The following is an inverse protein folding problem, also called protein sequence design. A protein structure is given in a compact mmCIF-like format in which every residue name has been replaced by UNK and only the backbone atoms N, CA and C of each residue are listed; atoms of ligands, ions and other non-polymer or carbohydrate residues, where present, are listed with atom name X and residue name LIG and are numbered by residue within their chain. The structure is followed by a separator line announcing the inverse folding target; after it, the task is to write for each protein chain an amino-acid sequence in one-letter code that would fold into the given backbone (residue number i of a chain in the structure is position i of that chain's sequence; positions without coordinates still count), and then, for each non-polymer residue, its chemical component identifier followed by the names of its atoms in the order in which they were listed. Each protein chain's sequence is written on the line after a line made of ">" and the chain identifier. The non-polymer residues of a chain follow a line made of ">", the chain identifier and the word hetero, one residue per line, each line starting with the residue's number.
data_IF_933723879901
#
_entry.id   IF_933723879901
#
_cell.length_a   1.000
_cell.length_b   1.000
_cell.length_c   1.000
_cell.angle_alpha   90.00
_cell.angle_beta   90.00
_cell.angle_gamma   90.00
#
_symmetry.space_group_name_H-M   'P 1'
#
loop_
_entity.id
_entity.type
_entity.pdbx_description
1 polymer ?
#
# COMPACT_ATOMS: atom_id res chain seq x y z
N UNK A 1 4.88 5.58 2.06
CA UNK A 1 3.83 6.72 2.85
C UNK A 1 2.15 6.77 2.82
N UNK A 2 2.58 7.23 1.54
CA UNK A 2 1.41 7.69 0.45
C UNK A 2 0.68 6.77 0.29
N UNK A 3 1.55 5.61 -0.13
CA UNK A 3 0.69 4.37 -0.02
C UNK A 3 0.29 3.82 0.84
N UNK A 4 0.17 3.64 1.68
CA UNK A 4 -0.43 3.17 3.28
C UNK A 4 -1.34 4.67 3.95
N UNK A 5 -1.36 5.91 3.44
CA UNK A 5 -2.66 6.38 4.34
C UNK A 5 -3.73 6.38 2.63
N UNK A 6 -3.16 6.35 1.40
CA UNK A 6 -4.50 5.99 0.51
C UNK A 6 -5.37 4.87 1.00
N UNK A 7 -4.18 3.57 1.03
CA UNK A 7 -5.17 2.71 1.55
C UNK A 7 -5.96 2.48 2.71
N UNK A 8 -5.51 3.70 4.17
CA UNK A 8 -6.41 3.40 5.27
C UNK A 8 -7.63 4.43 4.62
N UNK A 9 -7.46 5.23 3.27
CA UNK A 9 -8.94 6.16 3.35
C UNK A 9 -9.71 5.01 2.61
N UNK A 10 -9.26 4.39 1.68
CA UNK A 10 -9.96 3.58 1.10
C UNK A 10 -10.69 2.36 1.52
N UNK A 11 -9.82 1.57 2.30
CA UNK A 11 -10.45 0.65 3.35
C UNK A 11 -11.73 1.78 3.88
N UNK A 12 -11.08 2.35 4.80
CA UNK A 12 -12.37 3.00 5.55
C UNK A 12 -13.38 3.13 4.67
N UNK A 13 -13.44 4.14 3.85
CA UNK A 13 -14.71 4.28 2.88
C UNK A 13 -15.82 2.84 2.64
N UNK A 14 -15.12 2.07 2.42
CA UNK A 14 -15.55 0.66 1.78
C UNK A 14 -16.18 0.39 3.21
N UNK A 15 -15.51 0.08 4.31
CA UNK A 15 -15.71 -0.43 5.11
C UNK A 15 -17.13 -0.18 6.14
N UNK A 16 -17.04 1.66 6.16
CA UNK A 16 -18.33 2.58 5.87
C UNK A 16 -19.28 2.31 4.95
N UNK A 17 -19.17 2.06 4.12
CA UNK A 17 -20.33 2.05 2.99
C UNK A 17 -20.75 0.67 2.94
N UNK A 18 -20.46 -0.56 3.46
CA UNK A 18 -21.03 -1.67 3.57
C UNK A 18 -21.70 -1.50 5.26
N UNK A 19 -21.59 -0.71 6.11
CA UNK A 19 -22.18 0.16 6.88
C UNK A 19 -23.42 0.47 6.59
N UNK A 20 -23.47 1.27 6.03
CA UNK A 20 -24.54 2.69 5.14
C UNK A 20 -25.28 2.09 4.57
N UNK A 21 -25.03 1.32 3.67
CA UNK A 21 -26.25 0.38 2.56
C UNK A 21 -26.70 -1.05 3.40
N UNK A 22 -26.15 -1.87 4.45
CA UNK A 22 -26.84 -2.73 5.05
C UNK A 22 -27.07 -2.63 6.30
N UNK A 23 -26.61 -2.07 7.52
CA UNK A 23 -26.76 -2.04 8.72
C UNK A 23 -27.39 -1.01 9.17
N UNK A 24 -26.82 0.66 9.22
CA UNK A 24 -27.41 1.77 9.46
C UNK A 24 -29.01 1.63 9.35
N UNK A 25 -29.74 0.54 8.39
CA UNK A 25 -30.99 0.95 8.44
C UNK A 25 -31.93 -0.53 9.08
N UNK A 26 -30.54 -0.89 9.87
CA UNK A 26 -31.66 -1.99 10.93
C UNK A 26 -31.32 -2.11 12.13
N UNK A 27 -32.55 -2.29 12.82
CA UNK A 27 -32.24 -2.31 14.72
C UNK A 27 -31.11 -3.43 15.21
N UNK A 28 -29.91 -3.41 14.99
CA UNK A 28 -28.99 -3.88 15.12
C UNK A 28 -27.77 -3.47 16.25
N UNK A 29 -28.43 -2.53 17.10
CA UNK A 29 -27.30 -1.22 17.18
C UNK A 29 -25.77 -1.87 18.01
N UNK A 30 -26.51 -2.56 18.49
CA UNK A 30 -24.90 -3.19 19.56
C UNK A 30 -24.14 -3.98 18.53
N UNK A 31 -24.88 -4.84 17.92
CA UNK A 31 -23.61 -5.20 16.74
C UNK A 31 -23.02 -3.83 15.58
N UNK A 32 -23.97 -2.86 15.24
CA UNK A 32 -23.40 -1.62 14.68
C UNK A 32 -22.16 -0.87 15.01
N UNK A 33 -22.47 -0.60 16.46
CA UNK A 33 -21.38 -0.17 17.23
C UNK A 33 -20.50 -0.65 16.84
N UNK A 34 -19.60 -2.20 17.59
CA UNK A 34 -19.01 -2.71 17.24
C UNK A 34 -18.23 -2.71 16.27
N UNK A 35 -19.26 -2.73 14.79
CA UNK A 35 -18.57 -3.11 13.77
C UNK A 35 -18.16 -1.84 12.94
N UNK A 36 -18.13 -0.58 13.47
CA UNK A 36 -17.98 0.71 13.41
C UNK A 36 -17.02 0.53 14.13
N UNK A 37 -16.82 0.42 15.21
CA UNK A 37 -15.27 0.47 16.23
C UNK A 37 -14.17 -0.51 15.29
N UNK A 38 -14.24 -1.67 15.33
CA UNK A 38 -13.77 -2.99 14.73
C UNK A 38 -13.33 -2.77 12.99
N UNK A 39 -14.39 -2.04 12.48
CA UNK A 39 -13.84 -1.62 11.38
C UNK A 39 -13.00 -0.40 11.27
N UNK A 40 -13.14 0.38 12.03
CA UNK A 40 -12.33 1.68 11.64
C UNK A 40 -10.78 1.17 12.29
N UNK A 41 -10.54 0.71 13.45
CA UNK A 41 -9.32 0.05 13.74
C UNK A 41 -8.95 -0.93 12.54
N UNK A 42 -9.84 -1.92 12.13
CA UNK A 42 -9.33 -2.56 11.23
C UNK A 42 -8.86 -1.82 9.44
N UNK A 43 -9.52 -0.70 9.45
CA UNK A 43 -8.61 -0.31 7.99
C UNK A 43 -7.82 0.69 8.24
N UNK A 44 -7.14 0.69 9.82
CA UNK A 44 -5.93 1.61 9.97
C UNK A 44 -4.79 0.88 10.02
N UNK A 45 -5.14 -0.47 10.82
CA UNK A 45 -4.40 -2.02 10.93
C UNK A 45 -3.62 -2.51 9.66
N UNK A 46 -4.68 -3.09 9.38
CA UNK A 46 -4.90 -4.12 7.80
C UNK A 46 -3.47 -3.60 6.71
N UNK A 47 -3.04 -2.16 6.86
CA UNK A 47 -1.99 -1.80 5.65
C UNK A 47 -0.86 -2.49 6.37
N UNK A 48 -0.64 -2.29 7.28
CA UNK A 48 0.59 -2.82 8.09
C UNK A 48 0.98 -4.45 8.22
N UNK A 49 -0.07 -4.97 8.27
CA UNK A 49 -0.17 -6.52 7.92
C UNK A 49 0.68 -7.00 6.48
N UNK A 50 1.59 -7.90 6.81
CA UNK A 50 2.38 -8.32 5.71
C UNK A 50 1.87 -9.75 5.55
N UNK A 51 1.36 -10.21 4.54
CA UNK A 51 1.29 -11.45 4.03
C UNK A 51 2.45 -11.77 3.14
N UNK A 52 3.02 -13.18 3.80
CA UNK A 52 3.98 -13.61 2.85
C UNK A 52 3.38 -14.27 1.60
N UNK A 53 3.43 -14.08 0.57
CA UNK A 53 3.21 -14.30 -1.02
C UNK A 53 4.37 -15.35 -1.60
N UNK A 54 4.45 -16.27 -1.99
CA UNK A 54 4.81 -16.97 -2.87
C UNK A 54 5.34 -16.24 -4.54
N UNK A 55 6.31 -16.07 -4.78
CA UNK A 55 6.70 -14.96 -6.10
C UNK A 55 6.66 -16.35 -7.07
N UNK A 56 5.06 -16.32 -7.74
CA UNK A 56 5.04 -16.88 -8.92
C UNK A 56 6.34 -16.10 -10.10
N UNK A 57 7.18 -16.32 -9.93
CA UNK A 57 8.59 -16.06 -10.74
C UNK A 57 8.25 -16.33 -12.46
N UNK A 58 6.86 -15.57 -12.92
CA UNK A 58 7.36 -15.41 -14.86
C UNK A 58 9.12 -15.44 -14.64
N UNK A 59 9.85 -16.03 -15.16
CA UNK A 59 11.25 -16.13 -15.45
C UNK A 59 11.22 -15.32 -16.70
N UNK A 60 10.94 -13.63 -16.91
CA UNK A 60 11.49 -12.64 -17.32
C UNK A 60 12.89 -12.51 -17.49
N UNK A 61 13.95 -12.74 -18.80
CA UNK A 61 15.09 -12.73 -18.73
C UNK A 61 15.82 -11.23 -18.67
N UNK A 62 16.19 -10.49 -17.13
CA UNK A 62 16.55 -9.50 -16.72
C UNK A 62 18.00 -9.50 -17.75
N UNK A 63 18.45 -8.49 -18.32
CA UNK A 63 19.48 -8.23 -18.63
C UNK A 63 19.96 -7.45 -17.83
N UNK A 64 20.98 -7.76 -16.87
CA UNK A 64 22.33 -6.69 -16.56
C UNK A 64 23.12 -6.05 -17.46
N UNK A 65 22.60 -4.79 -17.26
CA UNK A 65 24.12 -3.95 -17.94
C UNK A 65 24.89 -3.46 -17.11
N UNK A 66 26.09 -4.09 -16.72
CA UNK A 66 26.96 -3.63 -15.91
C UNK A 66 27.62 -1.99 -17.06
N UNK A 67 26.96 -0.97 -16.21
CA UNK A 67 27.20 0.21 -16.52
C UNK A 67 28.62 0.73 -15.93
N UNK A 68 29.65 0.81 -16.72
CA UNK A 68 30.84 0.80 -16.32
C UNK A 68 30.97 2.08 -16.15
N UNK A 69 31.87 2.25 -14.98
CA UNK A 69 31.82 2.99 -14.04
C UNK A 69 33.40 3.97 -14.59
N UNK A 70 32.57 4.71 -15.35
CA UNK A 70 33.46 6.23 -16.11
C UNK A 70 33.95 6.59 -14.58
N UNK A 71 34.98 6.91 -13.97
CA UNK A 71 35.68 7.66 -13.41
C UNK A 71 35.68 8.82 -13.97
N UNK A 72 34.80 9.53 -13.06
CA UNK A 72 34.77 10.71 -13.40
C UNK A 72 35.79 11.53 -12.99
N UNK A 73 36.65 11.93 -14.03
CA UNK A 73 37.85 13.55 -13.48
C UNK A 73 37.11 14.27 -12.39
N UNK A 74 37.61 14.53 -11.18
CA UNK A 74 37.32 15.19 -10.09
C UNK A 74 37.16 16.62 -10.33
N UNK A 75 36.39 17.19 -11.37
CA UNK A 75 36.56 19.13 -10.91
C UNK A 75 35.15 18.98 -9.79
N UNK A 76 35.80 19.56 -8.83
CA UNK A 76 35.24 19.80 -7.57
C UNK A 76 33.81 20.97 -7.80
N UNK A 77 32.78 20.03 -7.47
CA UNK A 77 31.92 20.58 -7.95
C UNK A 77 31.64 21.68 -7.10
N UNK A 78 31.77 23.52 -7.43
CA UNK A 78 31.33 24.38 -6.99
C UNK A 78 29.85 23.66 -6.28
N UNK A 79 29.74 23.88 -5.18
CA UNK A 79 28.37 23.24 -4.47
C UNK A 79 27.84 24.80 -4.20
N UNK A 80 27.02 24.91 -4.98
CA UNK A 80 25.64 25.97 -5.39
C UNK A 80 24.73 25.24 -4.25
N UNK A 81 24.52 26.08 -2.84
CA UNK A 81 24.17 25.39 -2.08
C UNK A 81 22.38 26.22 -2.10
N UNK A 82 21.93 25.70 -3.41
CA UNK A 82 20.30 25.69 -3.47
C UNK A 82 20.22 25.25 -1.96
N UNK A 83 19.65 26.33 -1.04
CA UNK A 83 18.79 25.91 -0.42
C UNK A 83 17.22 25.93 -1.06
N UNK A 84 17.00 24.65 -1.72
CA UNK A 84 15.71 24.31 -1.87
C UNK A 84 14.82 23.59 -0.62
N UNK A 85 14.04 24.58 0.06
CA UNK A 85 13.22 24.42 0.68
C UNK A 85 13.00 22.86 0.57
N UNK A 86 12.92 22.35 1.51
CA UNK A 86 12.32 20.81 1.39
C UNK A 86 10.49 20.91 1.21
N UNK A 87 9.89 21.45 0.45
CA UNK A 87 8.90 20.94 0.03
C UNK A 87 7.49 20.12 1.35
N UNK A 88 8.41 18.62 1.28
CA UNK A 88 7.92 17.51 2.18
C UNK A 88 8.58 17.89 3.51
N UNK A 89 9.36 18.47 4.22
CA UNK A 89 9.61 19.00 4.97
C UNK A 89 8.54 19.84 5.43
N UNK A 90 8.40 21.02 4.82
CA UNK A 90 7.10 22.05 5.28
C UNK A 90 5.68 21.00 5.39
N UNK A 91 5.45 20.40 4.68
CA UNK A 91 4.12 19.38 4.88
C UNK A 91 3.95 18.34 6.13
N UNK A 92 5.22 18.11 6.50
CA UNK A 92 5.09 17.23 7.56
C UNK A 92 5.21 18.00 9.16
N UNK A 93 5.85 19.56 9.09
CA UNK A 93 5.14 20.00 10.08
C UNK A 93 3.95 21.11 9.85
N UNK A 94 3.52 21.27 8.92
CA UNK A 94 2.26 22.16 9.04
C UNK A 94 1.16 20.68 9.01
N UNK A 95 1.42 19.55 9.28
CA UNK A 95 0.45 18.08 9.35
C UNK A 95 0.50 18.03 11.05
N UNK A 96 1.68 18.02 11.40
CA UNK A 96 2.02 18.11 12.97
C UNK A 96 1.16 19.36 13.36
N UNK A 97 1.44 20.66 13.18
CA UNK A 97 1.01 22.18 13.77
C UNK A 97 -0.24 21.66 13.95
N UNK A 98 -1.20 21.23 12.73
CA UNK A 98 -2.77 21.08 12.15
C UNK A 98 -3.46 19.95 13.24
N UNK A 99 -2.96 18.66 13.84
CA UNK A 99 -3.15 18.03 14.58
C UNK A 99 -2.70 18.19 15.58
N UNK A 100 -1.85 19.35 16.36
CA UNK A 100 -1.67 19.39 17.38
C UNK A 100 -2.59 20.36 17.98
N UNK A 101 -2.95 21.52 17.20
CA UNK A 101 -3.87 22.14 17.10
C UNK A 101 -5.14 21.23 17.75
N UNK A 102 -5.93 20.36 16.57
CA UNK A 102 -7.14 19.82 16.93
C UNK A 102 -6.98 18.93 18.18
N UNK A 103 -5.78 18.53 18.76
CA UNK A 103 -5.49 17.67 20.05
C UNK A 103 -5.96 18.69 21.19
N UNK A 104 -5.14 19.84 21.09
CA UNK A 104 -5.55 20.75 22.21
C UNK A 104 -6.78 21.08 22.14
N UNK A 105 -7.95 21.37 21.36
CA UNK A 105 -9.27 21.53 21.22
C UNK A 105 -10.14 20.37 21.99
N UNK A 106 -9.69 19.00 21.55
CA UNK A 106 -10.14 18.12 21.94
C UNK A 106 -9.43 18.23 24.04
N UNK A 107 -8.71 18.50 24.58
CA UNK A 107 -8.04 18.64 26.12
C UNK A 107 -9.45 20.13 25.95
N UNK A 108 -9.09 20.76 25.79
CA UNK A 108 -9.69 21.98 26.30
C UNK A 108 -11.50 21.67 26.32
N UNK A 109 -12.03 21.12 25.42
CA UNK A 109 -13.41 20.88 25.01
C UNK A 109 -13.54 19.84 26.85
N UNK A 110 -12.93 19.09 26.88
CA UNK A 110 -12.69 18.32 27.85
C UNK A 110 -12.66 19.22 29.74
N UNK A 111 -11.79 19.95 29.03
CA UNK A 111 -11.57 20.75 30.68
C UNK A 111 -12.89 21.71 30.42
N UNK A 112 -13.97 22.19 29.90
CA UNK A 112 -14.16 23.09 29.26
C UNK A 112 -15.76 22.12 29.86
N UNK A 113 -15.90 20.84 29.87
CA UNK A 113 -17.39 20.00 29.97
C UNK A 113 -16.49 19.76 32.12
N UNK A 114 -15.71 19.83 32.39
CA UNK A 114 -15.19 19.28 33.95
C UNK A 114 -15.17 20.53 34.52
N UNK A 115 -15.26 22.13 33.78
CA UNK A 115 -15.48 23.27 34.30
C UNK A 115 -16.94 23.61 34.66
N UNK A 116 -17.96 22.96 34.33
CA UNK A 116 -19.16 23.65 34.35
C UNK A 116 -19.63 23.12 35.98
N UNK A 117 -20.08 24.77 36.35
CA UNK A 117 -20.20 25.01 37.40
C UNK A 117 -21.85 24.91 38.12
N UNK A 118 -21.97 24.03 38.60
CA UNK A 118 -23.09 23.60 39.32
C UNK A 118 -23.57 22.70 40.70
N UNK A 119 -24.36 22.38 41.42
CA UNK A 119 -24.89 21.39 42.26
C UNK A 119 -24.86 19.93 42.28
N UNK A 120 -23.72 19.43 42.84
CA UNK A 120 -23.22 18.05 42.38
C UNK A 120 -24.36 17.07 43.59
N UNK A 121 -24.84 16.18 43.00
CA UNK A 121 -25.78 15.27 43.85
C UNK A 121 -25.62 13.83 43.28
N UNK A 122 -25.99 12.83 44.34
CA UNK A 122 -26.39 11.82 43.82
C UNK A 122 -28.00 11.14 43.38
N UNK A 123 -28.56 10.60 42.44
CA UNK A 123 -29.58 10.30 42.42
C UNK A 123 -29.43 8.94 41.58
N UNK A 124 -30.39 7.83 42.23
CA UNK A 124 -30.35 6.79 41.92
C UNK A 124 -29.40 5.84 41.61
N UNK A 125 -28.10 6.25 42.53
CA UNK A 125 -26.83 5.82 42.57
C UNK A 125 -25.74 6.01 41.09
N UNK A 126 -26.41 7.20 40.69
CA UNK A 126 -25.44 7.78 39.84
C UNK A 126 -24.48 9.49 40.09
N UNK A 127 -23.92 10.04 39.70
CA UNK A 127 -23.13 11.28 40.10
C UNK A 127 -23.97 12.36 39.08
N UNK A 128 -24.68 13.17 39.61
CA UNK A 128 -25.53 14.42 38.68
C UNK A 128 -25.08 15.51 39.37
N UNK A 129 -24.82 16.04 38.08
CA UNK A 129 -24.48 17.94 38.42
C UNK A 129 -25.74 18.77 37.93
N UNK A 130 -25.88 19.25 38.69
CA UNK A 130 -27.27 20.40 37.99
C UNK A 130 -26.59 21.32 38.35
N UNK A 131 -26.83 22.19 36.76
CA UNK A 131 -25.83 23.25 35.63
C UNK A 131 -27.04 24.65 36.33
N UNK A 132 -26.55 25.37 36.57
CA UNK A 132 -26.87 26.91 36.70
C UNK A 132 -27.12 27.02 35.33
N UNK A 133 -27.19 26.88 33.96
CA UNK A 133 -27.15 27.67 33.13
C UNK A 133 -28.79 26.37 31.82
N UNK A 134 -29.28 26.85 31.53
CA UNK A 134 -30.15 26.18 30.63
C UNK A 134 -29.56 25.50 29.59
N UNK A 135 -29.38 24.00 29.48
CA UNK A 135 -28.48 23.34 28.71
C UNK A 135 -29.26 22.13 29.00
N UNK A 136 -29.72 21.83 27.30
CA UNK A 136 -29.62 19.65 27.03
C UNK A 136 -28.92 18.86 28.02
N UNK A 137 -30.05 17.98 28.78
CA UNK A 137 -29.28 16.75 29.30
C UNK A 137 -27.95 16.44 28.19
N UNK A 138 -27.21 15.77 29.28
CA UNK A 138 -25.99 14.80 28.70
C UNK A 138 -25.28 14.39 29.69
N UNK A 139 -24.58 13.76 29.05
CA UNK A 139 -23.31 12.69 29.97
C UNK A 139 -22.15 12.82 29.33
N UNK A 140 -21.34 12.15 30.22
CA UNK A 140 -19.60 12.71 30.19
C UNK A 140 -19.10 11.62 30.99
N UNK A 141 -18.73 10.63 30.63
CA UNK A 141 -17.63 9.46 31.11
C UNK A 141 -18.66 9.05 32.41
N UNK A 142 -18.40 9.60 33.63
CA UNK A 142 -19.26 8.53 34.55
C UNK A 142 -20.35 9.56 35.48
N UNK A 143 -20.62 10.66 34.51
CA UNK A 143 -21.22 11.91 35.06
C UNK A 143 -22.20 12.27 34.31
N UNK A 144 -23.96 12.50 34.56
CA UNK A 144 -24.65 13.14 33.93
C UNK A 144 -25.06 14.45 34.02
N UNK A 145 -24.98 15.56 33.67
CA UNK A 145 -25.18 16.85 33.18
C UNK A 145 -26.63 16.71 32.75
N UNK A 146 -27.18 18.10 34.29
CA UNK A 146 -28.73 18.41 33.84
C UNK A 146 -28.64 19.50 34.36
N UNK A 147 -29.44 20.95 33.66
CA UNK A 147 -30.67 22.16 33.98
C UNK A 147 -30.87 21.62 35.62
N UNK A 148 -30.91 22.70 36.26
CA UNK A 148 -31.30 22.38 37.59
C UNK A 148 -33.29 22.71 37.66
N UNK A 149 -33.45 23.37 36.11
CA UNK A 149 -35.08 22.81 35.58
C UNK A 149 -35.15 21.91 35.53
N UNK A 150 -34.55 20.55 35.21
CA UNK A 150 -34.88 19.15 35.14
C UNK A 150 -35.40 18.67 36.52
N UNK A 151 -34.56 19.36 37.96
CA UNK A 151 -34.66 18.79 39.14
C UNK A 151 -36.14 19.26 39.67
N UNK A 152 -37.33 18.74 39.57
CA UNK A 152 -38.61 19.54 40.49
C UNK A 152 -38.97 18.85 41.38
N UNK A 153 -38.98 18.68 42.75
CA UNK A 153 -39.68 18.13 43.39
C UNK A 153 -38.63 17.12 43.94
N UNK A 154 -37.41 17.10 44.04
CA UNK A 154 -37.04 16.37 44.44
C UNK A 154 -36.51 14.73 43.07
N UNK A 155 -37.46 14.89 41.97
CA UNK A 155 -37.03 14.23 41.02
C UNK A 155 -36.56 14.53 39.79
N UNK A 156 -36.55 14.07 39.04
CA UNK A 156 -35.98 14.13 37.34
C UNK A 156 -37.26 13.48 36.32
N UNK A 157 -37.37 13.43 35.30
CA UNK A 157 -38.52 12.55 34.43
C UNK A 157 -37.17 11.50 33.92
N UNK A 158 -38.08 10.48 34.47
CA UNK A 158 -36.86 9.10 34.90
C UNK A 158 -36.93 8.60 33.39
N UNK A 159 -37.53 9.21 32.30
CA UNK A 159 -37.03 8.21 30.75
C UNK A 159 -35.51 9.53 30.16
N UNK A 160 -35.58 10.67 30.55
CA UNK A 160 -34.66 11.10 30.42
C UNK A 160 -33.55 10.85 30.96
N UNK A 161 -33.52 10.66 32.68
CA UNK A 161 -32.43 9.72 33.74
C UNK A 161 -31.88 8.70 32.95
N UNK A 162 -32.84 7.84 32.47
CA UNK A 162 -32.42 6.72 32.37
C UNK A 162 -31.90 6.53 30.63
N UNK A 163 -31.90 7.51 29.77
CA UNK A 163 -31.41 7.83 28.70
C UNK A 163 -30.29 8.15 28.93
N UNK A 164 -30.07 9.16 29.36
CA UNK A 164 -28.72 9.70 30.19
C UNK A 164 -28.08 8.93 30.78
N UNK A 165 -28.51 7.74 31.61
CA UNK A 165 -27.65 6.51 32.25
C UNK A 165 -26.88 5.66 31.25
N UNK A 166 -28.17 5.23 30.47
CA UNK A 166 -27.41 4.32 29.46
C UNK A 166 -26.12 4.89 28.60
N UNK A 167 -26.28 6.03 28.66
CA UNK A 167 -25.04 6.38 27.84
C UNK A 167 -23.54 6.71 28.95
N UNK A 168 -23.52 6.62 30.03
CA UNK A 168 -23.12 6.20 30.95
C UNK A 168 -22.45 4.64 30.95
N UNK A 169 -23.55 4.20 31.22
CA UNK A 169 -23.49 2.74 31.50
C UNK A 169 -22.98 2.13 30.06
N UNK A 170 -22.87 2.29 28.80
CA UNK A 170 -22.52 1.82 27.83
C UNK A 170 -21.35 2.67 27.41
N UNK A 171 -20.54 3.28 28.35
CA UNK A 171 -19.05 4.38 27.92
C UNK A 171 -19.45 5.26 26.70
N UNK A 172 -20.15 4.94 26.54
CA UNK A 172 -20.74 6.09 24.94
C UNK A 172 -19.33 7.37 24.48
N UNK A 173 -19.10 7.59 25.69
CA UNK A 173 -17.74 8.67 25.73
C UNK A 173 -16.66 8.50 25.42
N UNK A 174 -16.34 7.40 25.80
CA UNK A 174 -15.13 6.50 24.81
C UNK A 174 -15.32 6.39 24.18
N UNK A 175 -16.00 6.18 23.29
CA UNK A 175 -16.40 5.60 21.68
C UNK A 175 -16.19 6.83 20.85
N UNK A 176 -16.47 8.31 21.61
CA UNK A 176 -16.66 9.77 20.93
C UNK A 176 -15.60 10.11 20.90
N UNK A 177 -14.74 9.84 21.95
CA UNK A 177 -13.08 10.65 22.38
C UNK A 177 -12.19 9.53 21.54
N UNK A 178 -12.35 8.47 21.48
CA UNK A 178 -11.90 7.82 20.31
C UNK A 178 -11.47 8.25 19.09
N UNK A 179 -13.13 8.09 18.17
CA UNK A 179 -13.20 8.87 16.71
C UNK A 179 -12.53 10.68 16.84
N UNK A 180 -12.81 10.75 18.14
CA UNK A 180 -12.33 12.90 18.16
C UNK A 180 -10.42 12.36 18.13
N UNK A 181 -9.75 11.40 18.82
CA UNK A 181 -8.12 10.99 18.80
C UNK A 181 -8.48 11.05 17.56
N UNK A 182 -8.45 9.75 16.12
CA UNK A 182 -8.43 9.05 15.65
C UNK A 182 -8.59 10.42 14.32
N UNK A 183 -9.53 11.01 14.00
CA UNK A 183 -9.98 12.07 13.57
C UNK A 183 -8.77 13.71 13.65
N UNK A 184 -7.78 13.90 15.09
CA UNK A 184 -7.03 14.46 15.07
C UNK A 184 -6.11 14.48 14.24
N UNK A 185 -5.30 13.32 14.10
CA UNK A 185 -4.27 12.73 13.10
C UNK A 185 -4.90 12.34 11.84
N UNK A 186 -5.62 11.69 11.06
CA UNK A 186 -6.70 12.13 10.03
C UNK A 186 -7.84 12.87 9.44
N UNK A 187 -6.78 13.61 10.34
CA UNK A 187 -8.02 14.68 9.88
C UNK A 187 -8.40 15.02 8.19
N UNK A 188 -7.46 15.15 7.23
CA UNK A 188 -7.91 14.85 6.01
C UNK A 188 -8.58 13.43 5.25
N UNK A 189 -8.69 12.51 6.31
CA UNK A 189 -9.45 11.21 5.73
C UNK A 189 -10.74 12.10 5.72
N UNK A 190 -11.61 12.02 5.03
CA UNK A 190 -13.02 12.68 4.70
C UNK A 190 -14.36 11.38 5.84
N UNK A 191 -13.76 10.50 5.42
CA UNK A 191 -14.36 8.92 5.99
C UNK A 191 -14.92 9.09 7.85
N UNK A 192 -13.43 9.93 8.34
CA UNK A 192 -13.58 9.28 9.56
C UNK A 192 -14.97 10.60 10.63
N UNK A 193 -15.11 11.41 9.67
CA UNK A 193 -16.48 12.58 10.07
C UNK A 193 -17.80 11.92 9.59
N UNK A 194 -17.83 10.99 9.24
CA UNK A 194 -18.75 9.94 8.29
C UNK A 194 -19.18 8.81 9.59
N UNK A 195 -17.67 8.11 10.23
CA UNK A 195 -17.86 7.02 11.09
C UNK A 195 -18.37 8.19 12.47
N UNK A 196 -17.51 9.41 13.04
CA UNK A 196 -18.19 9.81 13.96
C UNK A 196 -19.90 10.44 14.04
N UNK A 197 -20.59 10.41 12.87
CA UNK A 197 -21.96 10.54 12.59
C UNK A 197 -22.59 9.69 13.39
N UNK A 198 -22.11 8.16 12.29
CA UNK A 198 -22.88 7.27 12.53
C UNK A 198 -23.12 6.44 13.86
N UNK A 199 -21.69 6.56 14.63
CA UNK A 199 -21.59 5.99 15.78
C UNK A 199 -22.62 6.96 16.97
N UNK A 200 -22.84 8.25 16.90
CA UNK A 200 -23.20 8.78 17.76
C UNK A 200 -24.69 8.72 17.31
N UNK A 201 -25.28 8.89 16.39
CA UNK A 201 -26.66 8.28 15.77
C UNK A 201 -26.88 6.58 16.24
N UNK A 202 -25.86 6.25 16.40
CA UNK A 202 -25.96 4.73 16.59
C UNK A 202 -26.19 4.47 18.34
N UNK A 203 -25.17 5.49 19.17
CA UNK A 203 -25.35 5.28 20.30
C UNK A 203 -26.69 5.83 21.38
N UNK A 204 -27.18 6.87 20.40
CA UNK A 204 -28.79 7.65 20.36
C UNK A 204 -29.43 6.33 20.48
N UNK A 205 -29.77 5.26 19.12
CA UNK A 205 -30.19 4.37 18.98
C UNK A 205 -30.38 3.67 20.13
N UNK A 206 -29.57 3.26 20.18
CA UNK A 206 -28.91 2.32 21.91
C UNK A 206 -29.91 2.51 22.61
N UNK A 207 -29.88 3.86 23.16
CA UNK A 207 -30.31 4.53 24.55
C UNK A 207 -31.58 4.51 24.33
N UNK A 208 -32.50 5.42 23.28
CA UNK A 208 -33.53 5.29 22.61
C UNK A 208 -34.28 3.68 22.97
N UNK A 209 -33.71 2.67 22.02
CA UNK A 209 -34.24 1.16 22.36
C UNK A 209 -34.19 0.86 23.83
N UNK A 210 -33.50 1.07 24.87
CA UNK A 210 -33.42 0.59 26.02
C UNK A 210 -34.71 1.27 27.04
N UNK A 211 -34.69 2.59 26.69
CA UNK A 211 -36.03 3.51 27.08
C UNK A 211 -37.08 3.12 26.93
N UNK A 212 -37.46 2.44 25.65
CA UNK A 212 -38.69 2.34 24.99
C UNK A 212 -38.98 0.60 25.51
N UNK A 213 -38.25 -0.06 25.53
CA UNK A 213 -37.88 -1.20 26.69
C UNK A 213 -38.30 -1.29 27.64
N UNK A 214 -38.08 -0.53 28.55
CA UNK A 214 -38.07 -0.21 29.59
C UNK A 214 -39.44 1.05 30.68
N UNK A 215 -39.79 1.28 29.35
CA UNK A 215 -40.87 2.41 29.58
C UNK A 215 -41.75 2.42 28.39
N UNK A 216 -43.35 2.85 28.99
CA UNK A 216 -44.65 2.49 27.91
C UNK A 216 -44.68 3.97 27.57
N UNK A 217 -44.06 3.46 26.23
CA UNK A 217 -45.27 4.91 25.48
C UNK A 217 -44.35 5.11 24.38
N UNK A 218 -43.67 4.99 22.59
CA UNK A 218 -43.19 5.62 22.10
C UNK A 218 -43.42 7.21 21.97
N UNK A 219 -45.03 7.39 21.63
CA UNK A 219 -45.59 8.61 21.32
C UNK A 219 -44.97 9.59 22.40
N UNK A 220 -45.01 9.12 23.68
CA UNK A 220 -44.94 10.27 25.20
C UNK A 220 -43.43 10.30 24.97
N UNK A 221 -42.39 9.21 24.55
CA UNK A 221 -41.40 9.75 24.57
C UNK A 221 -40.84 10.42 23.45
N UNK A 222 -41.04 10.29 22.19
CA UNK A 222 -41.17 11.30 20.67
C UNK A 222 -41.58 12.78 20.82
N UNK A 223 -42.28 12.56 21.51
CA UNK A 223 -43.03 14.24 22.62
C UNK A 223 -41.71 14.71 23.57
N UNK A 224 -41.85 14.14 24.02
CA UNK A 224 -40.37 14.53 25.07
C UNK A 224 -39.24 14.77 24.72
N UNK A 225 -38.48 13.87 23.21
CA UNK A 225 -37.38 14.32 22.71
C UNK A 225 -37.42 15.80 21.80
N UNK A 226 -38.93 16.06 21.24
CA UNK A 226 -39.39 17.08 20.25
C UNK A 226 -39.34 18.13 21.44
N UNK A 227 -39.59 18.24 22.29
CA UNK A 227 -40.16 19.32 23.22
C UNK A 227 -38.76 19.65 23.21
N UNK A 228 -37.85 18.90 23.84
CA UNK A 228 -36.16 18.88 24.36
C UNK A 228 -35.26 19.82 23.24
N UNK A 229 -35.70 19.37 21.76
CA UNK A 229 -34.67 19.83 20.39
C UNK A 229 -35.59 21.02 20.67
N UNK A 230 -36.71 21.66 20.35
CA UNK A 230 -37.48 22.99 20.63
C UNK A 230 -37.07 23.87 21.33
N UNK A 231 -36.45 23.60 22.49
CA UNK A 231 -36.41 24.38 23.92
C UNK A 231 -34.77 24.91 23.61
N UNK A 232 -33.90 24.42 22.56
CA UNK A 232 -32.87 24.61 22.19
C UNK A 232 -32.88 25.77 21.30
N UNK A 233 -33.71 25.85 20.41
CA UNK A 233 -34.11 26.98 19.56
C UNK A 233 -33.81 28.21 19.73
N UNK A 234 -32.90 29.20 20.02
CA UNK A 234 -32.70 30.25 20.38
C UNK A 234 -31.37 31.32 19.40
N UNK A 235 -31.77 31.41 18.02
CA UNK A 235 -31.14 32.46 17.15
C UNK A 235 -32.03 32.52 16.12
N UNK A 236 -31.98 33.97 15.50
CA UNK A 236 -32.65 33.95 14.16
C UNK A 236 -32.07 34.09 13.00
N UNK A 237 -31.01 33.64 12.75
CA UNK A 237 -29.85 34.45 11.55
C UNK A 237 -29.00 32.96 11.43
N UNK A 238 -29.67 31.77 11.77
CA UNK A 238 -29.17 30.40 11.21
C UNK A 238 -29.64 29.36 10.44
N UNK A 239 -28.86 28.63 9.79
CA UNK A 239 -29.34 27.43 9.44
C UNK A 239 -29.64 26.31 10.17
N UNK A 240 -30.88 26.27 10.96
CA UNK A 240 -31.15 25.31 12.28
C UNK A 240 -31.70 24.06 11.68
N UNK A 241 -30.23 22.59 11.45
CA UNK A 241 -30.25 21.27 10.88
C UNK A 241 -30.18 20.49 11.93
N UNK A 242 -30.80 20.05 12.79
CA UNK A 242 -30.54 19.00 14.08
C UNK A 242 -31.75 18.11 14.19
N UNK A 243 -32.90 18.68 12.85
CA UNK A 243 -34.06 17.76 12.83
C UNK A 243 -33.08 16.34 11.71
N UNK A 244 -32.47 16.04 10.90
CA UNK A 244 -31.96 15.15 10.69
C UNK A 244 -31.37 13.64 11.25
N UNK A 245 -31.07 14.02 12.80
CA UNK A 245 -30.60 12.65 13.68
C UNK A 245 -31.96 12.54 14.27
N UNK A 246 -32.60 13.81 14.62
CA UNK A 246 -33.77 13.41 15.47
C UNK A 246 -35.11 12.52 14.81
N UNK A 247 -35.14 12.69 13.65
CA UNK A 247 -35.74 12.45 12.44
C UNK A 247 -35.30 10.90 12.27
N UNK A 248 -34.15 10.59 12.11
CA UNK A 248 -33.58 9.26 11.93
C UNK A 248 -33.78 8.33 13.48
N UNK A 249 -33.84 8.76 14.53
CA UNK A 249 -34.26 8.16 15.89
C UNK A 249 -35.57 7.69 15.77
N UNK A 250 -36.56 9.01 15.19
CA UNK A 250 -37.93 8.56 15.61
C UNK A 250 -38.51 7.71 14.71
N UNK A 251 -37.58 7.73 13.57
CA UNK A 251 -38.19 6.47 11.98
C UNK A 251 -37.71 5.16 12.69
N UNK A 252 -36.46 5.13 13.80
CA UNK A 252 -35.18 3.71 14.30
C UNK A 252 -36.42 3.36 14.98
N UNK A 253 -36.89 4.29 16.09
CA UNK A 253 -37.96 3.97 16.99
C UNK A 253 -39.33 3.01 16.44
N UNK A 254 -40.42 3.19 15.60
CA UNK A 254 -41.02 2.76 15.27
C UNK A 254 -40.81 1.89 14.17
N UNK A 255 -39.52 1.34 13.73
CA UNK A 255 -39.25 0.30 12.75
C UNK A 255 -38.93 -1.08 13.44
N UNK A 256 -39.29 -1.85 12.29
CA UNK A 256 -38.78 -3.37 12.41
C UNK A 256 -37.47 -3.70 12.16
N UNK A 257 -36.75 -4.79 11.94
CA UNK A 257 -35.84 -5.68 11.39
C UNK A 257 -36.42 -5.71 9.76
N UNK A 258 -35.57 -5.95 8.93
CA UNK A 258 -35.95 -6.94 7.75
C UNK A 258 -35.82 -8.18 7.96
N UNK A 259 -36.39 -9.09 7.37
CA UNK A 259 -35.89 -10.66 7.50
C UNK A 259 -34.72 -11.04 6.65
N UNK A 260 -33.94 -10.46 6.24
CA UNK A 260 -32.34 -10.91 6.09
C UNK A 260 -31.80 -10.31 7.18
N UNK A 261 -32.04 -9.23 8.18
CA UNK A 261 -31.15 -8.45 9.23
C UNK A 261 -30.19 -9.47 10.03
N UNK A 262 -30.11 -10.47 10.24
CA UNK A 262 -29.67 -11.09 10.82
C UNK A 262 -28.38 -11.84 9.41
N UNK A 263 -28.90 -12.30 8.58
CA UNK A 263 -28.09 -12.35 7.14
C UNK A 263 -27.11 -11.15 7.12
N UNK A 264 -27.32 -10.17 6.89
CA UNK A 264 -26.60 -9.03 6.90
C UNK A 264 -25.20 -8.67 7.72
N UNK A 265 -25.59 -9.11 8.89
CA UNK A 265 -24.47 -9.21 10.22
C UNK A 265 -23.34 -10.24 9.90
N UNK A 266 -23.61 -11.70 8.95
CA UNK A 266 -22.55 -12.45 8.97
C UNK A 266 -21.74 -11.79 7.26
N UNK A 267 -22.68 -10.69 6.59
CA UNK A 267 -21.68 -10.51 5.41
C UNK A 267 -20.27 -9.83 5.85
N UNK A 268 -20.22 -9.01 7.24
CA UNK A 268 -19.17 -8.88 7.57
C UNK A 268 -18.18 -9.09 7.68
N UNK A 269 -18.03 -10.47 7.90
CA UNK A 269 -16.70 -11.61 7.97
C UNK A 269 -16.05 -11.99 6.37
N UNK A 270 -16.94 -12.33 5.53
CA UNK A 270 -16.54 -12.56 4.35
C UNK A 270 -16.01 -11.28 4.00
N UNK A 271 -16.23 -10.00 3.66
CA UNK A 271 -16.20 -8.54 3.53
C UNK A 271 -14.59 -7.98 4.28
N UNK A 272 -14.79 -8.53 5.23
CA UNK A 272 -13.06 -8.08 6.16
C UNK A 272 -12.34 -9.27 5.51
N UNK A 273 -12.73 -10.42 5.80
CA UNK A 273 -11.22 -11.40 4.70
C UNK A 273 -10.70 -11.06 3.57
N UNK A 274 -11.71 -10.17 2.50
CA UNK A 274 -11.83 -9.94 0.60
C UNK A 274 -11.05 -8.78 1.25
N UNK A 275 -11.74 -7.39 1.65
CA UNK A 275 -10.27 -6.39 2.22
C UNK A 275 -9.14 -6.46 3.08
N UNK A 276 -9.18 -7.56 3.91
CA UNK A 276 -7.71 -8.28 3.87
C UNK A 276 -6.77 -8.85 3.03
N UNK A 277 -7.18 -9.78 1.87
CA UNK A 277 -6.33 -9.60 1.39
C UNK A 277 -5.95 -8.91 -0.01
N UNK A 278 -6.76 -7.99 0.32
CA UNK A 278 -7.24 -6.45 -0.77
C UNK A 278 -5.63 -5.53 -0.51
N UNK A 279 -6.05 -5.53 0.85
CA UNK A 279 -5.01 -4.12 1.34
C UNK A 279 -4.00 -4.70 2.23
N UNK A 280 -3.91 -5.72 2.83
CA UNK A 280 -2.63 -5.95 3.44
C UNK A 280 -1.43 -6.29 2.69
N UNK A 281 -0.38 -5.83 3.32
CA UNK A 281 0.76 -5.27 2.12
C UNK A 281 1.86 -6.76 2.25
N UNK A 282 2.29 -7.14 0.41
CA UNK A 282 2.62 -7.96 0.37
C UNK A 282 4.25 -7.71 0.88
N UNK A 283 4.43 -8.80 1.05
CA UNK A 283 6.31 -9.18 1.23
C UNK A 283 6.55 -10.24 0.35
N UNK A 284 7.26 -10.67 -0.56
CA UNK A 284 7.97 -11.33 -1.03
C UNK A 284 8.72 -12.26 -0.28
N UNK A 285 9.34 -13.79 0.09
CA UNK A 285 10.30 -13.85 0.29
C UNK A 285 11.60 -13.93 -0.15
N UNK A 286 11.92 -13.12 -0.45
CA UNK A 286 13.38 -13.17 -0.49
C UNK A 286 14.32 -13.82 0.19
N UNK A 287 15.13 -15.36 -0.85
CA UNK A 287 15.68 -16.31 -0.62
C UNK A 287 16.94 -15.47 0.49
N UNK A 288 17.30 -15.23 1.39
CA UNK A 288 18.08 -14.73 2.35
C UNK A 288 19.83 -14.94 1.61
N UNK A 289 20.23 -15.71 0.85
CA UNK A 289 21.19 -16.53 0.15
C UNK A 289 22.09 -15.08 -0.51
N UNK A 290 21.28 -14.28 -0.90
CA UNK A 290 22.69 -12.89 -1.76
C UNK A 290 22.83 -11.76 -0.30
N UNK A 291 22.39 -11.42 0.37
CA UNK A 291 22.96 -10.32 1.60
C UNK A 291 23.46 -10.96 2.05
N UNK A 292 24.07 -12.37 2.70
CA UNK A 292 24.51 -12.88 3.48
C UNK A 292 26.10 -13.45 2.96
N UNK A 293 26.20 -13.48 1.68
CA UNK A 293 27.69 -13.55 1.06
C UNK A 293 28.22 -12.30 1.00
N UNK A 294 28.04 -11.19 0.36
CA UNK A 294 28.72 -9.89 0.76
C UNK A 294 29.17 -9.95 1.64
N UNK A 295 28.55 -9.78 2.99
CA UNK A 295 29.26 -9.61 4.17
C UNK A 295 30.10 -10.79 4.87
N UNK A 296 30.31 -12.01 4.25
CA UNK A 296 31.52 -12.88 4.87
C UNK A 296 32.11 -12.72 3.71
N UNK A 297 32.45 -12.02 2.66
CA UNK A 297 33.64 -11.97 1.24
C UNK A 297 35.02 -11.31 2.41
N UNK A 298 34.12 -10.00 3.13
CA UNK A 298 35.31 -9.04 3.55
C UNK A 298 35.95 -9.07 5.19
N UNK A 299 35.11 -10.74 5.56
CA UNK A 299 35.55 -10.90 6.80
C UNK A 299 36.53 -12.34 6.89
N UNK A 300 37.00 -12.69 5.22
CA UNK A 300 37.55 -13.87 5.23
C UNK A 300 39.21 -13.30 4.84
N UNK A 301 38.91 -11.91 3.87
CA UNK A 301 40.59 -11.43 3.61
C UNK A 301 41.20 -11.13 4.65
N UNK A 302 40.67 -11.02 5.83
CA UNK A 302 41.67 -10.04 7.28
C UNK A 302 42.57 -11.21 8.02
N UNK A 303 41.78 -12.38 7.78
CA UNK A 303 42.08 -13.97 8.63
C UNK A 303 43.35 -14.56 8.33
N UNK A 304 43.64 -14.49 6.77
CA UNK A 304 44.60 -15.64 6.20
C UNK A 304 46.19 -15.01 6.48
N UNK A 305 46.51 -14.16 6.86
CA UNK A 305 47.59 -13.40 7.35
C UNK A 305 48.23 -14.21 9.09
N UNK A 306 47.38 -14.53 9.57
CA UNK A 306 47.60 -15.23 10.95
C UNK A 306 47.24 -16.48 11.08
N UNK A 307 48.25 -17.48 11.81
CA UNK A 307 47.96 -18.03 11.76
C UNK A 307 48.54 -19.51 10.51
N UNK A 308 49.87 -19.12 10.44
CA UNK A 308 51.05 -20.26 10.26
C UNK A 308 51.56 -20.53 11.14
N UNK A 309 51.76 -21.52 11.94
CA UNK A 309 52.38 -22.00 12.84
C UNK A 309 51.32 -23.24 13.72
N UNK A 310 52.13 -24.87 14.00
CA UNK A 310 51.86 -25.84 15.21
C UNK A 310 50.61 -27.25 14.46
N UNK A 311 51.31 -28.11 13.59
CA UNK A 311 51.10 -29.22 14.06
C UNK A 311 50.09 -30.27 14.42
N UNK A 312 49.25 -30.72 13.85
CA UNK A 312 49.93 -32.06 13.84
C UNK A 312 49.60 -33.21 15.36
N UNK A 313 48.31 -33.57 15.60
CA UNK A 313 48.48 -35.13 15.32
C UNK A 313 47.43 -35.71 16.03
N UNK A 314 46.69 -36.96 15.45
CA UNK A 314 45.79 -38.35 15.89
C UNK A 314 43.95 -37.89 15.76
N UNK A 315 44.19 -38.85 14.62
CA UNK A 315 42.14 -39.55 15.28
C UNK A 315 41.78 -40.58 15.98
N UNK A 316 40.82 -41.78 15.70
CA UNK A 316 39.55 -41.14 14.89
C UNK A 316 38.01 -41.97 16.06
N UNK A 317 36.94 -41.19 16.08
CA UNK A 317 36.09 -42.46 16.62
C UNK A 317 34.49 -41.54 16.23
N UNK A 318 34.04 -42.55 14.74
CA UNK A 318 33.22 -43.01 14.46
C UNK A 318 31.54 -43.08 15.20
N UNK A 319 30.46 -42.60 14.88
CA UNK A 319 29.62 -43.40 15.24
C UNK A 319 28.86 -43.55 13.74
N UNK A 320 28.37 -44.36 13.21
CA UNK A 320 27.07 -44.84 12.18
C UNK A 320 25.96 -44.95 12.61
N UNK A 321 25.17 -44.56 11.82
CA UNK A 321 24.09 -45.03 11.08
C UNK A 321 23.57 -44.23 9.87
N UNK A 322 23.33 -44.84 8.73
CA UNK A 322 22.52 -45.69 7.86
C UNK A 322 21.14 -45.38 7.62
N UNK A 323 20.59 -44.47 6.52
CA UNK A 323 20.51 -45.30 4.87
C UNK A 323 18.70 -45.31 5.70
N UNK A 324 18.42 -45.28 4.36
CA UNK A 324 18.49 -45.29 3.07
C UNK A 324 17.30 -44.48 1.99
N UNK A 325 17.59 -43.82 0.88
CA UNK A 325 16.37 -42.97 0.12
C UNK A 325 15.60 -44.18 -0.91
N UNK A 326 14.75 -44.33 -0.78
CA UNK A 326 13.85 -44.66 -1.96
C UNK A 326 13.99 -44.27 -3.33
N UNK A 327 14.72 -44.72 -4.36
CA UNK A 327 14.72 -43.89 -5.95
C UNK A 327 13.23 -43.85 -6.53
N UNK A 328 13.32 -43.00 -6.91
CA UNK A 328 12.72 -42.93 -9.11
C UNK A 328 12.97 -41.49 -9.82
N UNK A 329 13.67 -41.47 -10.82
CA UNK A 329 13.63 -40.83 -11.69
C UNK A 329 13.76 -40.98 -13.06
N UNK A 330 13.45 -40.73 -14.20
CA UNK A 330 12.05 -39.80 -14.65
C UNK A 330 11.75 -40.08 -16.27
N UNK A 331 10.84 -39.59 -16.59
CA UNK A 331 10.01 -40.15 -18.03
C UNK A 331 10.16 -39.19 -18.94
N UNK A 332 11.18 -39.12 -19.71
CA UNK A 332 10.38 -38.10 -20.85
C UNK A 332 9.92 -38.63 -22.11
N UNK A 333 9.66 -38.12 -22.58
CA UNK A 333 9.55 -37.36 -24.40
C UNK A 333 7.39 -36.51 -24.70
N UNK A 334 7.57 -35.57 -24.56
CA UNK A 334 7.37 -35.12 -26.60
C UNK A 334 5.88 -35.80 -27.12
N UNK A 335 5.21 -34.55 -26.90
CA UNK A 335 5.21 -33.86 -28.88
C UNK A 335 3.88 -33.36 -28.49
N UNK A 336 4.17 -31.59 -29.20
CA UNK A 336 3.27 -30.60 -29.55
C UNK A 336 3.73 -30.27 -30.78
N UNK A 337 2.82 -30.27 -31.66
CA UNK A 337 2.86 -29.84 -33.29
C UNK A 337 2.66 -27.90 -33.49
N UNK A 338 3.82 -27.31 -34.18
CA UNK A 338 3.35 -26.15 -34.64
C UNK A 338 1.88 -26.14 -35.31
N UNK A 339 1.10 -24.68 -35.11
CA UNK A 339 0.92 -23.74 -36.11
C UNK A 339 -0.32 -22.93 -36.10
N UNK A 340 0.68 -21.72 -35.73
CA UNK A 340 0.08 -20.53 -36.59
C UNK A 340 -1.15 -19.63 -35.72
N UNK A 341 -0.24 -18.35 -35.80
CA UNK A 341 -0.57 -16.96 -35.67
C UNK A 341 -1.68 -16.37 -36.67
N UNK A 342 -3.11 -15.98 -36.09
CA UNK A 342 -3.76 -14.98 -37.56
C UNK A 342 -3.66 -13.24 -36.68
N UNK A 343 -2.88 -12.31 -36.92
CA UNK A 343 -3.23 -10.84 -37.10
C UNK A 343 -4.50 -10.33 -37.27
N UNK A 344 -5.18 -9.56 -36.96
CA UNK A 344 -6.07 -8.09 -36.98
C UNK A 344 -6.25 -8.01 -36.09
N UNK A 345 -6.24 -6.43 -35.33
CA UNK A 345 -5.69 -4.94 -35.97
C UNK A 345 -7.18 -4.57 -36.05
N UNK A 346 -7.21 -2.95 -34.85
CA UNK A 346 -7.82 -1.87 -35.28
C UNK A 346 -7.49 -1.01 -34.05
N UNK A 347 -6.67 0.01 -34.40
CA UNK A 347 -6.80 1.56 -33.75
C UNK A 347 -7.35 2.24 -32.38
N UNK A 348 -7.00 3.26 -31.88
CA UNK A 348 -5.97 4.35 -32.03
C UNK A 348 -5.47 5.12 -31.30
N UNK A 349 -4.89 6.51 -31.60
CA UNK A 349 -4.21 7.40 -31.18
C UNK A 349 -4.46 7.78 -29.49
N UNK A 350 -2.88 8.35 -29.18
CA UNK A 350 -2.53 9.83 -28.75
C UNK A 350 -1.31 9.61 -27.88
N UNK A 351 -0.34 9.93 -28.80
CA UNK A 351 0.69 11.63 -28.12
C UNK A 351 1.49 11.07 -26.98
N UNK A 352 2.95 11.37 -27.20
CA UNK A 352 3.99 12.40 -26.86
C UNK A 352 4.29 12.57 -25.71
N UNK A 353 5.78 12.28 -25.07
CA UNK A 353 6.72 12.79 -24.75
C UNK A 353 7.96 12.70 -24.14
N UNK A 354 9.32 12.96 -24.44
CA UNK A 354 10.21 12.98 -24.27
C UNK A 354 11.42 11.72 -24.19
N UNK A 355 12.26 12.26 -25.13
CA UNK A 355 13.59 12.58 -25.79
C UNK A 355 14.38 12.23 -24.15
N UNK A 356 15.40 11.01 -24.53
CA UNK A 356 16.60 10.96 -23.75
C UNK A 356 17.47 10.39 -24.70
N UNK A 357 18.04 10.92 -25.36
CA UNK A 357 19.44 10.90 -26.04
C UNK A 357 20.40 10.38 -25.38
N UNK A 358 21.26 9.08 -25.40
CA UNK A 358 22.33 8.37 -24.73
C UNK A 358 23.04 8.18 -26.16
N UNK A 359 23.67 9.00 -26.42
CA UNK A 359 25.10 8.41 -27.26
C UNK A 359 25.74 8.03 -26.26
N UNK A 360 26.33 6.47 -27.12
CA UNK A 360 27.29 5.32 -26.70
C UNK A 360 28.37 5.71 -27.56
N UNK A 361 29.65 6.45 -27.22
CA UNK A 361 30.71 7.16 -27.71
C UNK A 361 31.19 5.32 -28.10
N UNK A 362 31.68 4.53 -28.45
CA UNK A 362 32.09 2.97 -28.80
C UNK A 362 33.56 3.77 -29.85
N UNK A 363 34.26 2.92 -29.02
CA UNK A 363 35.61 3.09 -29.99
C UNK A 363 35.36 2.65 -31.20
N UNK A 364 35.77 3.45 -31.96
CA UNK A 364 36.20 2.94 -33.32
C UNK A 364 37.22 4.47 -34.06
N UNK A 365 38.28 3.95 -34.21
CA UNK A 365 39.74 5.49 -34.28
C UNK A 365 38.78 5.63 -35.90
N UNK A 366 37.77 5.98 -36.40
CA UNK A 366 36.95 6.68 -38.01
C UNK A 366 36.94 7.87 -37.35
N UNK A 367 36.92 8.91 -37.96
CA UNK A 367 36.80 10.28 -37.86
C UNK A 367 35.47 10.57 -38.58
N UNK A 368 34.12 10.34 -37.93
CA UNK A 368 32.76 10.37 -38.76
C UNK A 368 32.53 11.43 -38.01
N UNK A 369 31.47 12.51 -39.27
CA UNK A 369 30.95 13.55 -38.53
C UNK A 369 29.19 13.20 -38.11
N UNK A 370 28.56 12.17 -38.70
CA UNK A 370 27.55 11.39 -37.95
C UNK A 370 27.76 10.08 -37.65
N UNK A 371 27.43 9.43 -36.56
CA UNK A 371 27.28 7.72 -36.01
C UNK A 371 26.16 7.29 -36.64
N UNK A 372 26.17 6.06 -37.33
CA UNK A 372 24.96 5.02 -37.60
C UNK A 372 23.64 4.93 -36.82
N UNK A 373 22.83 5.13 -37.36
CA UNK A 373 21.44 5.21 -36.67
C UNK A 373 20.63 3.70 -36.95
N UNK A 374 20.41 3.06 -35.65
CA UNK A 374 18.89 1.99 -35.90
C UNK A 374 17.74 2.70 -35.88
N UNK A 375 16.85 1.89 -36.74
CA UNK A 375 15.73 1.95 -37.20
C UNK A 375 15.53 1.59 -35.13
N UNK A 376 14.41 2.71 -35.01
CA UNK A 376 14.21 2.53 -32.89
C UNK A 376 15.21 2.62 -32.34
N UNK A 377 16.27 2.79 -32.51
CA UNK A 377 17.16 3.10 -31.91
C UNK A 377 18.32 1.75 -31.20
N UNK A 378 19.59 1.89 -30.30
CA UNK A 378 20.23 0.36 -29.94
C UNK A 378 19.16 -0.44 -29.15
N UNK A 379 17.93 0.69 -28.38
CA UNK A 379 17.30 -0.43 -27.02
C UNK A 379 16.70 -1.32 -28.52
N UNK A 380 15.63 -1.12 -29.03
CA UNK A 380 14.86 -1.91 -29.96
C UNK A 380 16.00 -3.11 -30.67
N UNK A 381 17.54 -2.61 -30.81
CA UNK A 381 18.02 -3.73 -31.36
C UNK A 381 18.61 -4.70 -30.42
N UNK A 382 18.88 -4.06 -29.63
CA UNK A 382 19.00 -5.29 -28.15
C UNK A 382 17.68 -6.42 -27.49
N UNK A 383 16.62 -5.50 -27.58
CA UNK A 383 15.84 -6.71 -27.33
C UNK A 383 15.10 -7.41 -28.42
N UNK A 384 15.31 -7.61 -29.90
CA UNK A 384 15.56 -8.27 -30.80
C UNK A 384 16.36 -9.02 -30.64
N UNK A 385 17.35 -8.81 -30.58
CA UNK A 385 18.80 -10.30 -30.01
C UNK A 385 18.60 -10.78 -28.78
N UNK A 386 18.02 -10.04 -27.62
CA UNK A 386 17.83 -11.25 -26.53
C UNK A 386 16.16 -11.77 -26.64
N UNK A 387 15.43 -11.70 -27.74
CA UNK A 387 14.46 -12.42 -27.59
C UNK A 387 14.63 -13.63 -28.75
N UNK A 388 15.69 -13.11 -29.60
CA UNK A 388 16.01 -14.47 -30.67
C UNK A 388 17.60 -14.88 -30.05
N UNK A 389 17.44 -14.90 -28.66
CA UNK A 389 19.21 -15.99 -28.15
C UNK A 389 18.46 -16.78 -27.61
N UNK A 390 18.98 -18.54 -28.13
CA UNK A 390 18.59 -19.53 -27.95
C UNK A 390 19.46 -20.18 -26.87
N UNK A 391 18.82 -19.74 -25.23
CA UNK A 391 19.63 -20.10 -24.10
C UNK A 391 19.73 -21.90 -24.33
N UNK A 392 18.55 -22.79 -24.96
CA UNK A 392 19.01 -23.73 -24.47
C UNK A 392 20.16 -24.73 -24.99
N UNK A 393 20.77 -23.46 -25.99
CA UNK A 393 22.18 -23.84 -26.80
C UNK A 393 23.26 -23.99 -26.10
N UNK A 394 23.73 -23.38 -24.91
CA UNK A 394 24.17 -22.69 -23.76
C UNK A 394 24.51 -24.41 -22.95
N UNK A 395 24.31 -25.80 -23.03
CA UNK A 395 23.93 -26.47 -22.41
C UNK A 395 25.41 -26.94 -20.81
N UNK A 396 25.04 -26.69 -20.22
CA UNK A 396 25.71 -26.58 -18.74
C UNK A 396 26.79 -25.49 -18.47
N UNK A 397 26.55 -24.10 -19.52
CA UNK A 397 27.51 -22.72 -18.95
C UNK A 397 26.59 -22.60 -17.84
N UNK A 398 27.89 -21.58 -16.64
CA UNK A 398 27.06 -21.22 -15.08
C UNK A 398 27.71 -20.01 -15.00
N UNK A 399 27.21 -19.03 -14.32
CA UNK A 399 27.74 -17.66 -14.43
C UNK A 399 27.49 -16.77 -15.48
N UNK A 400 28.79 -15.77 -15.46
CA UNK A 400 28.60 -14.81 -16.39
C UNK A 400 29.41 -14.63 -17.47
N UNK A 401 28.90 -14.89 -18.66
CA UNK A 401 29.00 -14.95 -20.13
C UNK A 401 29.32 -13.68 -20.87
N UNK A 402 30.75 -13.04 -21.31
CA UNK A 402 30.88 -12.34 -22.26
C UNK A 402 31.44 -12.44 -23.39
N UNK A 403 30.86 -11.59 -24.86
CA UNK A 403 31.28 -11.90 -25.71
C UNK A 403 31.20 -10.26 -26.67
N UNK A 404 32.25 -9.73 -26.95
CA UNK A 404 32.16 -8.74 -28.02
C UNK A 404 31.76 -8.73 -29.53
N UNK A 405 30.77 -8.26 -29.92
CA UNK A 405 30.05 -8.85 -31.10
C UNK A 405 30.87 -7.32 -32.13
N UNK A 406 31.33 -7.54 -32.68
CA UNK A 406 31.72 -6.56 -34.07
C UNK A 406 31.04 -6.59 -35.36
N UNK A 407 30.24 -6.02 -35.79
CA UNK A 407 29.97 -5.52 -37.33
C UNK A 407 29.97 -4.23 -38.22
N UNK A 408 29.91 -4.30 -39.50
CA UNK A 408 30.14 -3.38 -40.34
C UNK A 408 28.46 -2.93 -41.00
N UNK A 409 28.24 -1.69 -40.59
CA UNK A 409 27.39 -1.05 -41.88
C UNK A 409 27.95 -0.43 -42.78
N UNK A 410 27.34 -0.96 -44.18
CA UNK A 410 27.60 -0.54 -45.29
C UNK A 410 27.21 1.02 -45.63
N UNK A 411 27.71 1.77 -46.75
CA UNK A 411 26.96 3.00 -46.57
C UNK A 411 25.85 2.92 -47.31
N UNK A 412 24.69 1.76 -47.35
CA UNK A 412 23.36 1.80 -48.08
C UNK A 412 22.89 0.92 -46.74
N UNK A 413 23.66 1.27 -45.34
CA UNK A 413 22.68 1.01 -43.75
C UNK A 413 22.77 -0.91 -43.90
N UNK A 414 23.54 -1.49 -44.26
CA UNK A 414 23.23 -3.30 -44.64
C UNK A 414 24.65 -3.53 -43.81
N UNK A 415 24.31 -4.60 -42.54
CA UNK A 415 24.54 -4.82 -41.61
C UNK A 415 25.14 -6.39 -41.61
N UNK A 416 26.89 -6.20 -42.02
CA UNK A 416 27.60 -7.33 -42.70
C UNK A 416 29.06 -7.59 -41.15
N UNK A 417 29.67 -8.46 -41.52
CA UNK A 417 30.84 -8.93 -41.31
C UNK A 417 30.48 -9.15 -39.46
N UNK A 418 29.49 -10.08 -39.54
CA UNK A 418 29.74 -9.72 -37.58
C UNK A 418 30.62 -11.14 -37.63
N UNK A 419 31.15 -10.78 -36.74
CA UNK A 419 32.10 -11.67 -35.40
C UNK A 419 32.12 -11.26 -33.88
N UNK A 420 32.55 -12.27 -33.60
CA UNK A 420 32.38 -12.37 -31.65
C UNK A 420 33.70 -12.48 -31.09
N UNK A 421 33.92 -12.08 -30.05
CA UNK A 421 35.54 -11.91 -29.58
C UNK A 421 34.95 -12.97 -27.96
N UNK A 422 34.36 -13.54 -27.74
CA UNK A 422 34.30 -14.04 -26.03
C UNK A 422 34.65 -14.95 -25.83
N UNK A 423 35.46 -15.81 -24.36
CA UNK A 423 35.77 -16.85 -24.19
C UNK A 423 35.09 -18.26 -24.14
N UNK A 424 33.55 -17.86 -24.37
CA UNK A 424 33.06 -19.07 -24.61
C UNK A 424 32.32 -19.46 -26.04
N UNK A 425 32.57 -20.48 -26.60
CA UNK A 425 32.10 -20.67 -28.04
C UNK A 425 31.01 -21.12 -28.32
N UNK A 426 30.08 -21.49 -27.33
CA UNK A 426 28.60 -21.75 -27.54
C UNK A 426 27.60 -20.15 -27.77
N UNK A 427 28.39 -19.28 -26.82
CA UNK A 427 27.75 -18.45 -26.54
C UNK A 427 27.88 -17.45 -27.78
N UNK A 428 29.61 -17.36 -27.91
CA UNK A 428 29.59 -16.12 -29.35
C UNK A 428 28.76 -16.92 -30.92
N UNK A 429 28.37 -17.97 -30.73
CA UNK A 429 28.37 -18.59 -31.54
C UNK A 429 26.37 -18.23 -31.37
N UNK A 430 25.83 -18.42 -30.50
CA UNK A 430 23.97 -17.79 -30.56
C UNK A 430 24.30 -16.28 -30.55
N UNK A 431 25.26 -15.57 -29.95
CA UNK A 431 25.20 -14.07 -29.88
C UNK A 431 25.45 -13.82 -31.41
N UNK A 432 26.15 -14.23 -32.13
CA UNK A 432 26.54 -14.42 -33.59
C UNK A 432 24.96 -14.25 -34.80
N UNK A 433 24.52 -15.09 -34.50
CA UNK A 433 22.92 -16.11 -34.54
C UNK A 433 21.94 -15.09 -34.40
N UNK A 434 21.88 -14.42 -32.92
CA UNK A 434 20.73 -13.09 -32.32
C UNK A 434 21.29 -12.27 -33.05
N UNK A 435 22.12 -11.71 -33.47
CA UNK A 435 22.34 -10.16 -34.06
C UNK A 435 21.80 -10.20 -35.30
N UNK A 436 22.34 -11.62 -35.96
CA UNK A 436 21.74 -11.80 -37.97
C UNK A 436 20.82 -11.99 -38.08
N UNK A 437 19.89 -12.33 -37.09
CA UNK A 437 18.25 -12.43 -36.91
C UNK A 437 17.95 -11.14 -36.48
N UNK A 438 18.46 -10.11 -36.03
CA UNK A 438 18.12 -9.00 -35.45
C UNK A 438 18.12 -7.63 -35.87
N UNK A 439 18.84 -8.05 -37.28
CA UNK A 439 19.10 -7.16 -38.21
C UNK A 439 18.62 -7.35 -39.62
N UNK A 440 18.13 -8.54 -39.81
CA UNK A 440 17.41 -9.28 -40.73
C UNK A 440 15.89 -8.16 -41.58
N UNK A 441 16.31 -8.30 -42.45
CA UNK A 441 15.62 -6.94 -43.19
C UNK A 441 15.46 -5.37 -42.69
N UNK A 442 16.48 -4.99 -41.62
CA UNK A 442 16.80 -3.99 -41.07
C UNK A 442 17.82 -3.01 -42.12
N UNK A 443 17.46 -1.49 -42.24
CA UNK A 443 18.36 -0.80 -43.24
C UNK A 443 18.80 0.67 -41.86
N UNK A 444 19.95 0.37 -41.65
CA UNK A 444 20.40 1.30 -40.85
C UNK A 444 20.64 2.91 -41.66
N UNK A 445 20.45 3.54 -40.83
CA UNK A 445 20.88 5.11 -41.36
C UNK A 445 22.96 4.99 -41.11
N UNK A 446 23.56 5.17 -42.41
CA UNK A 446 25.08 4.90 -42.44
C UNK A 446 25.46 6.00 -41.53
N UNK A 447 26.64 5.90 -41.16
CA UNK A 447 27.73 7.23 -40.59
C UNK A 447 27.85 7.67 -41.64
N UNK A 448 27.95 9.08 -41.27
CA UNK A 448 28.46 10.05 -42.52
C UNK A 448 29.66 11.14 -42.39
N UNK A 449 30.65 11.29 -43.47
CA UNK A 449 31.86 12.07 -42.99
C UNK A 449 31.91 12.97 -44.25
N UNK A 450 32.00 14.73 -43.95
CA UNK A 450 31.67 15.49 -44.59
C UNK A 450 30.22 15.71 -45.39
N UNK A 451 29.51 14.57 -45.13
CA UNK A 451 28.07 14.93 -45.60
C UNK A 451 27.79 13.78 -46.70
N UNK A 452 29.18 12.80 -46.94
CA UNK A 452 29.03 11.21 -47.85
C UNK A 452 28.85 10.11 -46.56
N UNK A 453 28.04 9.13 -47.26
CA UNK A 453 27.83 8.11 -46.18
C UNK A 453 28.78 7.04 -46.17
N UNK A 454 29.66 6.80 -45.33
CA UNK A 454 30.77 5.96 -45.46
C UNK A 454 30.38 4.38 -44.47
N UNK A 455 31.20 3.65 -44.85
CA UNK A 455 30.84 2.05 -43.93
C UNK A 455 31.76 2.28 -42.76
N UNK A 456 30.48 1.74 -41.39
CA UNK A 456 31.31 2.28 -39.87
C UNK A 456 31.19 0.44 -39.51
N UNK A 457 32.32 0.54 -38.81
CA UNK A 457 32.48 -0.55 -37.44
C UNK A 457 32.41 -0.43 -36.33
N UNK A 458 31.37 -1.02 -35.92
CA UNK A 458 30.64 -0.89 -34.55
C UNK A 458 31.08 -2.34 -33.58
N UNK A 459 31.43 -2.12 -32.28
CA UNK A 459 31.70 -2.79 -31.38
C UNK A 459 30.65 -2.55 -30.29
N UNK A 460 30.04 -4.04 -29.95
CA UNK A 460 29.14 -4.07 -28.39
C UNK A 460 29.55 -4.79 -27.92
N UNK A 461 29.57 -5.09 -26.67
CA UNK A 461 29.66 -6.17 -25.26
C UNK A 461 28.14 -6.33 -25.01
N UNK A 462 28.29 -7.94 -24.89
CA UNK A 462 26.78 -8.71 -24.76
C UNK A 462 27.60 -9.46 -23.33
N UNK A 463 26.65 -9.30 -22.69
CA UNK A 463 26.58 -10.44 -21.18
C UNK A 463 25.89 -10.87 -20.74
N UNK A 464 25.68 -12.05 -20.51
CA UNK A 464 24.31 -12.80 -20.20
C UNK A 464 25.23 -13.37 -18.55
N UNK A 465 23.89 -13.50 -17.85
CA UNK A 465 23.94 -14.35 -16.41
C UNK A 465 22.94 -15.58 -16.17
N UNK A 466 23.80 -16.32 -16.15
CA UNK A 466 23.03 -17.90 -16.03
C UNK A 466 23.30 -18.75 -15.10
N UNK A 467 21.74 -18.71 -14.43
CA UNK A 467 22.01 -19.44 -13.00
C UNK A 467 22.45 -20.46 -13.21
N UNK A 468 23.59 -21.45 -12.09
CA UNK A 468 23.41 -22.91 -12.37
C UNK A 468 22.03 -23.56 -11.73
N UNK A 469 21.66 -25.09 -12.64
CA UNK A 469 20.73 -25.76 -12.24
C UNK A 469 21.41 -26.05 -11.08
N UNK A 470 20.61 -26.00 -10.39
CA UNK A 470 21.18 -26.67 -8.88
C UNK A 470 21.72 -28.19 -9.13
N UNK A 471 23.17 -28.91 -8.89
CA UNK A 471 23.34 -30.52 -9.16
C UNK A 471 22.89 -30.93 -8.01
N UNK A 472 21.51 -31.56 -8.39
CA UNK A 472 20.98 -33.11 -7.21
C UNK A 472 21.73 -33.36 -7.08
N UNK A 473 22.84 -33.69 -6.24
CA UNK A 473 23.19 -34.54 -5.48
C UNK A 473 22.69 -35.87 -4.87
#
# INVERSE_FOLDING_TARGET
>A
METIILKIILCSGIVFGLYHFFLAKEKTFTFNRFYLLLGLIFSYSIPFIAIQTQQIEEKKPVILFEQEIQQQVLENPVVVQNNVVDYVQLLWVAYFIISMILVLKIIYSIIKIKSLKGRKIIYQNRAVVLLNQEIAPFSFLNTIYLSESYYKEGKIDERIFLHEEIHVKQKHSFDVLFIEILKAFSWFNPFIYFYKNAMITNHEFLADEEVILKKEGIKIYQELILNEVLKQQNFKLTHQFNFNNTKKRFIMMTKTNSKFAEAKKYLAIPAFTVLAILFAERVYANNPSSESLIKNSRYVEEKKSVIGSINSEIAPTDRRTKLENDTISPKKNIEAKLLKKKTQSSDSDVQNTDNVTVASKMNSNQEVSTLPECPGGLNAMRNKVSQNFDVAALKGDEGLLKTNILFTISEQGEVSNITSTGNNEAFNTEAIKAVKIANENVTWKPASKDGNSVAYRFEIPLTMKFESAAKTQ
#
